data_IF_179209357949
#
_entry.id   IF_179209357949
#
_cell.length_a   1.000
_cell.length_b   1.000
_cell.length_c   1.000
_cell.angle_alpha   90.00
_cell.angle_beta   90.00
_cell.angle_gamma   90.00
#
_symmetry.space_group_name_H-M   'P 1'
#
loop_
_entity.id
_entity.type
_entity.pdbx_description
1 polymer ?
#
# COMPACT_ATOMS: atom_id res chain seq x y z
N UNK A 1 -67.86 -50.49 53.90
CA UNK A 1 -68.10 -50.16 52.82
C UNK A 1 -67.01 -48.91 52.92
N UNK A 2 -66.39 -49.23 51.49
CA UNK A 2 -64.89 -48.11 51.23
C UNK A 2 -65.03 -47.40 50.13
N UNK A 3 -64.62 -46.14 50.54
CA UNK A 3 -64.90 -45.42 49.36
C UNK A 3 -63.91 -45.11 47.85
N UNK A 4 -64.48 -45.42 46.87
CA UNK A 4 -63.36 -45.34 45.70
C UNK A 4 -63.12 -43.91 44.87
N UNK A 5 -62.03 -43.69 45.17
CA UNK A 5 -61.30 -42.25 44.43
C UNK A 5 -60.50 -42.46 43.21
N UNK A 6 -61.07 -41.99 41.95
CA UNK A 6 -60.86 -42.15 40.38
C UNK A 6 -59.79 -40.96 40.45
N UNK A 7 -58.18 -41.45 39.68
CA UNK A 7 -57.36 -40.14 39.33
C UNK A 7 -57.52 -39.81 38.03
N UNK A 8 -57.75 -38.56 37.79
CA UNK A 8 -57.84 -37.90 36.54
C UNK A 8 -56.86 -37.90 35.94
N UNK A 9 -56.71 -37.77 34.35
CA UNK A 9 -55.73 -37.74 33.35
C UNK A 9 -54.52 -36.71 33.48
N UNK A 10 -53.43 -36.93 33.50
CA UNK A 10 -52.06 -35.84 33.94
C UNK A 10 -52.02 -35.32 32.42
N UNK A 11 -52.71 -34.07 31.99
CA UNK A 11 -51.94 -33.68 31.04
C UNK A 11 -50.13 -33.44 30.52
N UNK A 12 -49.72 -34.10 29.89
CA UNK A 12 -48.45 -33.63 29.44
C UNK A 12 -48.13 -32.87 28.88
N UNK A 13 -46.88 -32.41 29.77
CA UNK A 13 -45.64 -31.54 29.37
C UNK A 13 -45.07 -31.42 27.97
N UNK A 14 -46.06 -30.61 27.41
CA UNK A 14 -44.80 -31.12 25.86
C UNK A 14 -44.89 -29.34 25.30
N UNK A 15 -45.23 -28.67 26.28
CA UNK A 15 -44.79 -26.95 26.11
C UNK A 15 -43.02 -26.49 26.20
N UNK A 16 -42.72 -26.88 26.99
CA UNK A 16 -41.08 -26.78 27.08
C UNK A 16 -40.43 -26.51 25.90
N UNK A 17 -40.39 -27.75 25.16
CA UNK A 17 -39.32 -28.09 24.15
C UNK A 17 -39.75 -27.24 22.52
N UNK A 18 -40.52 -26.86 22.38
CA UNK A 18 -41.04 -26.12 21.52
C UNK A 18 -40.50 -24.65 21.62
N UNK A 19 -41.25 -24.22 22.64
CA UNK A 19 -40.06 -22.66 23.03
C UNK A 19 -38.74 -22.53 23.18
N UNK A 20 -37.84 -23.87 23.69
CA UNK A 20 -36.78 -23.59 23.53
C UNK A 20 -36.15 -23.96 21.82
N UNK A 21 -36.96 -24.79 21.00
CA UNK A 21 -36.71 -24.58 19.62
C UNK A 21 -36.88 -23.66 18.83
N UNK A 22 -37.99 -22.88 19.42
CA UNK A 22 -38.09 -21.53 18.85
C UNK A 22 -37.36 -20.77 19.35
N UNK A 23 -37.08 -20.33 20.23
CA UNK A 23 -35.76 -19.41 20.99
C UNK A 23 -34.36 -20.01 20.33
N UNK A 24 -33.98 -21.29 20.36
CA UNK A 24 -33.03 -21.44 19.54
C UNK A 24 -32.98 -20.92 17.96
N UNK A 25 -34.24 -21.47 16.92
CA UNK A 25 -34.27 -21.13 15.66
C UNK A 25 -34.19 -19.39 16.03
N UNK A 26 -34.92 -18.68 16.66
CA UNK A 26 -34.49 -17.02 16.82
C UNK A 26 -33.23 -16.81 17.05
N UNK A 27 -32.80 -17.19 17.79
CA UNK A 27 -31.10 -17.08 18.09
C UNK A 27 -30.19 -17.24 16.79
N UNK A 28 -30.67 -18.56 16.21
CA UNK A 28 -29.73 -18.73 14.50
C UNK A 28 -29.93 -17.65 13.54
N UNK A 29 -31.38 -17.33 13.33
CA UNK A 29 -31.91 -16.22 12.77
C UNK A 29 -31.02 -14.87 12.85
N UNK A 30 -30.93 -14.37 14.19
CA UNK A 30 -30.07 -13.66 14.29
C UNK A 30 -29.15 -13.29 14.31
N UNK A 31 -28.39 -14.47 14.46
CA UNK A 31 -26.57 -14.48 13.97
C UNK A 31 -26.51 -14.70 12.92
N UNK A 32 -27.60 -14.99 12.03
CA UNK A 32 -27.23 -15.27 10.42
C UNK A 32 -27.41 -13.89 9.55
N UNK A 33 -28.90 -12.99 10.31
CA UNK A 33 -28.79 -12.27 9.88
C UNK A 33 -28.08 -10.81 10.37
N UNK A 34 -27.49 -10.80 11.88
CA UNK A 34 -25.97 -9.96 11.90
C UNK A 34 -24.85 -10.71 11.34
N UNK A 35 -24.27 -12.02 10.93
CA UNK A 35 -23.56 -11.97 9.86
C UNK A 35 -23.76 -11.60 8.44
N UNK A 36 -25.05 -11.98 7.72
CA UNK A 36 -24.93 -11.35 6.31
C UNK A 36 -24.92 -10.00 6.46
N UNK A 37 -25.90 -9.19 7.43
CA UNK A 37 -25.01 -7.83 7.86
C UNK A 37 -24.03 -7.34 7.48
N UNK A 38 -23.28 -7.80 8.62
CA UNK A 38 -21.90 -7.74 8.47
C UNK A 38 -20.97 -7.67 7.28
N UNK A 39 -21.17 -8.90 6.47
CA UNK A 39 -20.64 -8.93 5.23
C UNK A 39 -21.18 -8.15 4.35
N UNK A 40 -22.55 -7.76 4.19
CA UNK A 40 -23.03 -7.19 3.18
C UNK A 40 -22.08 -5.42 3.18
N UNK A 41 -21.88 -4.86 4.27
CA UNK A 41 -21.56 -4.08 4.66
C UNK A 41 -20.16 -4.05 4.40
N UNK A 42 -19.17 -4.86 4.49
CA UNK A 42 -17.57 -5.33 3.99
C UNK A 42 -17.84 -5.29 2.56
N UNK A 43 -19.05 -5.57 1.60
CA UNK A 43 -18.89 -5.60 0.46
C UNK A 43 -19.81 -4.14 -0.41
N UNK A 44 -20.27 -3.37 0.31
CA UNK A 44 -21.19 -2.33 -0.26
C UNK A 44 -20.41 -0.85 0.08
N UNK A 45 -19.23 -0.81 0.89
CA UNK A 45 -18.70 0.24 1.48
C UNK A 45 -18.02 1.03 -0.02
N UNK A 46 -17.84 2.29 0.69
CA UNK A 46 -17.95 3.18 -0.66
C UNK A 46 -16.09 2.91 -1.26
N UNK A 47 -15.80 2.74 -2.44
CA UNK A 47 -14.66 2.74 -2.97
C UNK A 47 -14.28 1.45 -3.77
N UNK A 48 -13.11 1.73 -4.87
CA UNK A 48 -13.15 0.72 -5.97
C UNK A 48 -12.22 -0.84 -6.03
N UNK A 49 -12.40 -1.06 -4.34
CA UNK A 49 -11.64 -2.15 -4.04
C UNK A 49 -12.57 -3.60 -4.58
N UNK A 50 -12.11 -4.43 -5.19
CA UNK A 50 -12.90 -5.80 -5.53
C UNK A 50 -13.31 -6.39 -4.67
N UNK A 51 -14.19 -7.14 -4.68
CA UNK A 51 -14.80 -8.29 -3.96
C UNK A 51 -14.01 -9.07 -3.03
N UNK A 52 -12.96 -9.67 -3.88
CA UNK A 52 -12.15 -10.07 -3.14
C UNK A 52 -10.97 -9.44 -2.19
N UNK A 53 -10.89 -8.33 -2.25
CA UNK A 53 -9.76 -7.48 -1.72
C UNK A 53 -10.73 -6.79 -0.61
N UNK A 54 -12.51 -6.52 -0.77
CA UNK A 54 -13.08 -6.76 0.64
C UNK A 54 -13.17 -7.53 1.84
N UNK A 55 -13.25 -8.76 0.71
CA UNK A 55 -13.72 -10.49 2.06
C UNK A 55 -12.57 -10.58 2.27
N UNK A 56 -11.24 -10.88 2.29
CA UNK A 56 -9.98 -10.50 2.94
C UNK A 56 -10.03 -9.58 3.60
N UNK A 57 -10.51 -8.71 3.67
CA UNK A 57 -10.06 -7.50 4.40
C UNK A 57 -10.89 -7.71 6.00
N UNK A 58 -12.34 -7.82 5.30
CA UNK A 58 -13.43 -8.74 6.22
C UNK A 58 -13.16 -9.47 7.23
N UNK A 59 -12.88 -10.83 6.59
CA UNK A 59 -12.05 -11.89 7.55
C UNK A 59 -11.35 -11.39 8.10
N UNK A 60 -10.14 -11.28 7.97
CA UNK A 60 -9.19 -10.41 8.76
C UNK A 60 -9.19 -9.66 9.81
N UNK A 61 -9.91 -8.73 9.91
CA UNK A 61 -11.06 -8.00 11.24
C UNK A 61 -11.62 -8.93 12.12
N UNK A 62 -12.28 -9.97 11.27
CA UNK A 62 -12.91 -11.17 12.43
C UNK A 62 -12.25 -11.64 12.87
N UNK A 63 -10.88 -11.37 12.91
CA UNK A 63 -10.18 -12.59 13.57
C UNK A 63 -10.50 -13.88 12.70
N UNK A 64 -10.49 -13.63 12.01
CA UNK A 64 -9.63 -15.23 11.02
C UNK A 64 -8.46 -14.77 9.64
N UNK A 65 -7.39 -13.90 10.04
CA UNK A 65 -6.84 -13.96 9.37
C UNK A 65 -5.69 -14.90 9.14
N UNK A 66 -5.78 -15.64 10.12
CA UNK A 66 -4.75 -17.43 10.22
C UNK A 66 -5.86 -18.25 9.15
N UNK A 67 -6.48 -17.72 8.07
CA UNK A 67 -7.10 -19.04 7.94
C UNK A 67 -7.08 -18.24 5.99
N UNK A 68 -7.24 -16.97 6.43
CA UNK A 68 -7.07 -15.65 5.11
C UNK A 68 -5.56 -15.93 4.40
N UNK A 69 -4.16 -15.97 5.97
CA UNK A 69 -3.10 -16.07 5.14
C UNK A 69 -2.45 -17.60 4.74
N UNK A 70 -3.35 -18.95 5.29
CA UNK A 70 -3.11 -20.30 5.27
C UNK A 70 -3.82 -20.20 3.33
N UNK A 71 -5.09 -19.46 3.04
CA UNK A 71 -5.36 -19.66 1.74
C UNK A 71 -4.83 -19.01 0.70
N UNK A 72 -4.33 -17.90 1.10
CA UNK A 72 -3.30 -17.08 0.42
C UNK A 72 -1.81 -18.07 -0.23
N UNK A 73 -1.35 -18.59 0.79
CA UNK A 73 -0.73 -19.66 0.63
C UNK A 73 -0.63 -20.79 -0.05
N UNK A 74 -1.66 -21.40 0.10
CA UNK A 74 -2.19 -22.52 -0.82
C UNK A 74 -2.48 -21.85 -2.08
N UNK A 75 -2.70 -20.70 -2.48
CA UNK A 75 -2.77 -20.24 -3.51
C UNK A 75 -1.75 -19.85 -4.70
N UNK A 76 -0.51 -19.26 -3.71
CA UNK A 76 0.55 -19.61 -3.79
C UNK A 76 1.18 -20.59 -4.33
N UNK A 77 1.06 -21.70 -3.09
CA UNK A 77 1.77 -22.97 -3.91
C UNK A 77 1.35 -23.39 -5.02
N UNK A 78 0.06 -23.09 -5.38
CA UNK A 78 -0.80 -23.56 -7.06
C UNK A 78 -0.56 -22.82 -8.36
N UNK A 79 -0.11 -21.41 -7.96
CA UNK A 79 0.12 -20.69 -8.79
C UNK A 79 1.40 -19.62 -8.25
N UNK A 80 2.57 -20.42 -8.04
CA UNK A 80 3.95 -19.38 -7.87
C UNK A 80 4.62 -18.39 -9.19
N UNK A 81 4.56 -17.38 -8.68
CA UNK A 81 5.61 -16.53 -9.90
C UNK A 81 6.14 -17.34 -10.87
N UNK A 82 5.98 -16.70 -12.07
CA UNK A 82 7.29 -17.90 -12.97
C UNK A 82 8.59 -17.31 -12.81
N UNK A 83 9.64 -18.96 -12.60
CA UNK A 83 11.15 -18.21 -12.77
C UNK A 83 11.75 -18.46 -14.33
N UNK A 84 12.33 -17.70 -14.19
CA UNK A 84 13.05 -17.14 -15.75
C UNK A 84 12.33 -16.52 -16.87
N UNK A 85 12.12 -16.48 -18.12
CA UNK A 85 11.39 -16.13 -19.04
C UNK A 85 11.72 -14.38 -19.61
N UNK A 86 11.45 -14.36 -20.59
CA UNK A 86 11.72 -12.96 -20.68
C UNK A 86 10.49 -11.70 -20.05
N UNK A 87 10.32 -10.11 -20.18
CA UNK A 87 9.57 -9.58 -20.30
C UNK A 87 8.60 -9.95 -21.35
N UNK A 88 7.13 -9.45 -20.43
CA UNK A 88 6.48 -9.21 -22.01
C UNK A 88 6.17 -7.73 -22.78
N UNK A 89 5.59 -8.04 -23.93
CA UNK A 89 5.99 -6.93 -24.69
C UNK A 89 5.30 -5.49 -24.20
N UNK A 90 4.80 -5.61 -23.49
CA UNK A 90 3.95 -3.92 -23.06
C UNK A 90 5.36 -3.51 -22.38
N UNK A 91 5.79 -4.85 -21.14
CA UNK A 91 6.88 -4.33 -20.12
C UNK A 91 8.28 -3.79 -20.67
N UNK A 92 8.30 -4.29 -21.94
CA UNK A 92 9.76 -4.62 -22.87
C UNK A 92 9.45 -3.14 -23.69
N UNK A 93 8.61 -2.95 -24.39
CA UNK A 93 8.09 -1.31 -24.65
C UNK A 93 8.33 -0.11 -24.00
N UNK A 94 7.98 -0.24 -22.63
CA UNK A 94 8.07 0.54 -21.27
C UNK A 94 9.34 0.44 -20.92
N UNK A 95 10.35 -0.12 -20.46
CA UNK A 95 11.60 -0.04 -20.50
C UNK A 95 12.54 0.29 -21.52
N UNK A 96 12.11 0.08 -22.96
CA UNK A 96 12.81 0.77 -24.14
C UNK A 96 12.12 1.78 -23.99
N UNK A 97 11.34 2.40 -23.97
CA UNK A 97 10.71 4.19 -24.09
C UNK A 97 11.54 4.80 -23.31
N UNK A 98 12.17 4.51 -22.10
CA UNK A 98 13.27 5.08 -20.77
C UNK A 98 14.54 5.34 -21.64
N UNK A 99 15.07 4.78 -22.44
CA UNK A 99 15.84 4.58 -22.76
C UNK A 99 16.18 5.98 -23.83
N UNK A 100 15.16 5.84 -24.63
CA UNK A 100 14.66 6.99 -26.09
C UNK A 100 14.67 8.60 -25.22
N UNK A 101 13.76 8.28 -23.70
CA UNK A 101 13.63 9.84 -23.11
C UNK A 101 15.20 10.52 -22.14
N UNK A 102 16.10 9.75 -22.94
CA UNK A 102 17.54 10.23 -22.27
C UNK A 102 18.06 11.29 -22.77
N UNK A 103 17.60 12.00 -24.41
CA UNK A 103 18.43 12.89 -24.89
C UNK A 103 18.13 14.36 -24.57
N UNK A 104 18.86 14.85 -23.84
CA UNK A 104 18.45 16.13 -23.86
C UNK A 104 17.84 17.15 -24.63
N UNK A 105 17.69 18.07 -25.22
CA UNK A 105 17.39 18.40 -26.58
C UNK A 105 19.31 19.50 -26.28
N UNK A 106 19.62 19.32 -27.53
CA UNK A 106 21.15 20.15 -28.00
C UNK A 106 20.97 21.08 -27.08
N UNK A 107 22.04 21.26 -26.26
CA UNK A 107 22.34 23.11 -25.40
C UNK A 107 21.33 23.23 -24.01
N UNK A 108 20.12 22.29 -23.61
CA UNK A 108 19.68 22.51 -22.53
C UNK A 108 20.75 21.67 -21.14
N UNK A 109 20.74 22.66 -20.40
CA UNK A 109 20.99 22.80 -19.17
C UNK A 109 19.58 21.92 -18.00
N UNK A 110 19.10 21.12 -17.76
CA UNK A 110 18.21 21.54 -17.03
C UNK A 110 18.78 21.34 -15.37
N UNK A 111 17.78 22.65 -14.79
CA UNK A 111 18.49 22.47 -13.43
C UNK A 111 18.06 21.65 -12.64
N UNK A 112 17.03 20.63 -12.54
CA UNK A 112 16.95 18.94 -12.09
C UNK A 112 17.76 18.40 -13.55
N UNK A 113 19.09 17.35 -13.29
CA UNK A 113 19.07 16.94 -14.01
C UNK A 113 18.36 15.75 -14.11
N UNK A 114 18.46 14.16 -15.07
CA UNK A 114 17.70 12.93 -14.56
C UNK A 114 18.93 12.52 -13.75
N UNK A 115 18.64 11.46 -13.22
CA UNK A 115 19.55 10.69 -11.87
C UNK A 115 19.91 9.52 -13.25
N UNK A 116 21.02 9.11 -12.25
CA UNK A 116 22.07 8.12 -12.79
C UNK A 116 21.07 7.40 -12.59
N UNK A 117 21.61 6.27 -14.49
CA UNK A 117 20.58 4.78 -14.45
C UNK A 117 21.45 4.06 -13.28
N UNK A 118 20.08 3.28 -12.62
CA UNK A 118 20.12 2.96 -11.52
C UNK A 118 20.97 0.86 -12.23
N UNK A 119 22.04 0.61 -11.41
CA UNK A 119 22.91 -0.78 -12.09
C UNK A 119 21.49 -1.49 -11.55
N UNK A 120 21.28 -2.35 -13.04
CA UNK A 120 20.53 -3.76 -13.01
C UNK A 120 21.05 -4.44 -12.08
N UNK A 121 19.78 -5.51 -12.12
CA UNK A 121 19.90 -6.74 -10.98
C UNK A 121 20.70 -7.79 -11.20
N UNK A 122 19.65 -7.59 -12.74
CA UNK A 122 20.34 -8.71 -13.62
C UNK A 122 21.12 -8.70 -14.84
N UNK A 123 22.26 -9.41 -15.35
CA UNK A 123 23.43 -9.56 -16.34
C UNK A 123 22.75 -10.38 -17.40
N UNK A 124 23.28 -9.71 -18.62
CA UNK A 124 23.36 -8.85 -19.39
C UNK A 124 21.96 -7.69 -18.84
N UNK A 125 22.20 -6.59 -18.99
CA UNK A 125 20.54 -5.28 -19.05
C UNK A 125 20.51 -5.03 -20.32
N UNK A 126 18.69 -4.99 -19.84
CA UNK A 126 18.00 -5.04 -21.23
C UNK A 126 18.04 -3.37 -21.44
N UNK A 127 17.68 -2.97 -23.05
CA UNK A 127 17.76 -1.76 -23.44
C UNK A 127 16.55 -1.11 -22.32
N UNK A 128 16.94 0.12 -21.93
CA UNK A 128 16.94 0.72 -21.10
C UNK A 128 16.22 0.57 -19.26
N UNK A 129 16.88 -0.71 -19.14
CA UNK A 129 16.65 -1.30 -17.77
C UNK A 129 17.71 -0.28 -16.80
N UNK A 130 16.86 0.11 -15.68
CA UNK A 130 17.20 1.30 -14.75
C UNK A 130 18.07 2.50 -15.30
N UNK A 131 17.64 3.38 -16.59
CA UNK A 131 17.41 4.27 -17.21
C UNK A 131 16.22 4.88 -16.53
N UNK A 132 16.60 6.14 -15.81
CA UNK A 132 15.55 7.41 -15.88
C UNK A 132 15.21 8.02 -16.89
N UNK A 133 13.49 8.53 -16.98
CA UNK A 133 12.99 9.76 -17.57
C UNK A 133 12.04 10.33 -16.43
N UNK A 134 11.52 11.78 -16.96
CA UNK A 134 10.59 12.29 -16.54
C UNK A 134 9.43 11.94 -16.62
N UNK A 135 8.71 11.76 -15.30
CA UNK A 135 7.13 11.23 -15.23
C UNK A 135 6.25 12.38 -15.05
N UNK A 136 6.68 13.15 -14.24
CA UNK A 136 5.79 14.70 -13.98
C UNK A 136 6.74 15.87 -13.44
N UNK A 137 6.58 16.74 -14.18
CA UNK A 137 7.08 18.03 -14.27
C UNK A 137 5.93 19.31 -13.42
N UNK A 138 7.13 20.40 -12.94
CA UNK A 138 6.33 21.59 -12.24
C UNK A 138 5.68 22.44 -13.14
N UNK A 139 5.18 23.32 -13.16
CA UNK A 139 4.53 24.49 -14.35
C UNK A 139 5.41 25.23 -15.21
N UNK A 140 6.93 25.13 -14.50
CA UNK A 140 8.23 25.74 -15.48
C UNK A 140 8.77 24.75 -16.06
N UNK A 141 8.31 22.92 -16.30
CA UNK A 141 8.86 22.42 -17.05
C UNK A 141 10.35 21.49 -16.05
N UNK A 142 10.24 21.84 -14.92
CA UNK A 142 11.32 21.09 -14.10
C UNK A 142 11.12 19.88 -13.42
N UNK A 143 11.95 19.07 -13.61
CA UNK A 143 11.52 17.77 -13.35
C UNK A 143 11.13 17.31 -11.88
N UNK A 144 10.20 17.23 -11.41
CA UNK A 144 9.80 16.49 -10.42
C UNK A 144 9.79 15.11 -9.47
N UNK A 145 9.44 14.19 -10.60
CA UNK A 145 9.07 12.87 -10.43
C UNK A 145 10.14 12.09 -12.13
N UNK A 146 10.58 11.34 -11.07
CA UNK A 146 11.76 10.74 -12.69
C UNK A 146 11.35 9.03 -12.05
N UNK A 147 11.08 8.21 -13.39
CA UNK A 147 10.77 6.97 -12.82
C UNK A 147 11.95 6.04 -13.88
N UNK A 148 11.95 4.60 -13.60
CA UNK A 148 12.46 3.85 -14.32
C UNK A 148 12.17 2.56 -14.05
N UNK A 149 12.15 1.13 -14.88
CA UNK A 149 12.19 0.06 -14.69
C UNK A 149 13.31 -0.93 -14.65
N UNK A 150 13.59 -2.40 -13.46
CA UNK A 150 13.94 -3.10 -13.52
C UNK A 150 13.72 -4.41 -13.31
N UNK A 151 14.53 -5.64 -13.77
CA UNK A 151 14.29 -6.74 -13.38
C UNK A 151 14.66 -6.57 -12.13
N UNK A 152 13.80 -7.27 -11.31
CA UNK A 152 13.83 -7.72 -9.63
C UNK A 152 14.87 -8.20 -9.47
N UNK A 153 14.96 -9.54 -9.46
CA UNK A 153 16.11 -10.43 -9.17
C UNK A 153 16.34 -11.27 -10.57
N UNK A 154 17.69 -12.50 -10.39
CA UNK A 154 17.77 -13.10 -11.79
C UNK A 154 17.11 -14.33 -11.95
N UNK A 155 16.13 -14.90 -10.96
CA UNK A 155 15.13 -15.66 -11.00
C UNK A 155 13.67 -15.60 -11.61
N UNK A 156 13.48 -14.14 -11.06
CA UNK A 156 11.60 -13.31 -11.89
C UNK A 156 12.15 -12.79 -12.96
N UNK A 157 13.14 -13.30 -13.98
CA UNK A 157 13.27 -12.42 -14.71
C UNK A 157 11.94 -11.49 -16.47
N UNK A 158 10.86 -12.61 -15.92
CA UNK A 158 9.77 -11.95 -17.06
C UNK A 158 8.49 -10.91 -16.06
N UNK A 159 9.63 -10.82 -14.88
CA UNK A 159 8.67 -9.59 -14.31
C UNK A 159 9.49 -8.52 -13.87
N UNK A 160 8.86 -7.62 -14.43
CA UNK A 160 9.92 -6.01 -13.43
C UNK A 160 9.34 -5.26 -12.17
N UNK A 161 10.28 -4.26 -11.81
CA UNK A 161 9.49 -3.66 -10.59
C UNK A 161 9.97 -1.91 -11.20
N UNK A 162 9.26 -1.19 -10.60
CA UNK A 162 9.32 0.40 -11.33
C UNK A 162 9.74 1.15 -9.74
N UNK A 163 10.35 1.69 -10.47
CA UNK A 163 11.53 3.14 -9.05
C UNK A 163 11.00 4.17 -9.74
N UNK A 164 10.58 5.15 -8.68
CA UNK A 164 10.31 6.39 -8.97
C UNK A 164 11.58 7.15 -8.10
N UNK A 165 12.13 8.19 -8.63
CA UNK A 165 12.38 8.98 -7.88
C UNK A 165 11.26 10.64 -7.69
N UNK A 166 11.55 11.17 -6.53
CA UNK A 166 10.75 12.28 -6.42
C UNK A 166 11.63 13.17 -5.74
N UNK A 167 12.13 14.51 -6.32
CA UNK A 167 12.88 15.63 -6.02
C UNK A 167 12.46 16.67 -4.65
N UNK A 168 12.44 16.55 -3.21
CA UNK A 168 12.13 16.95 -2.55
C UNK A 168 11.92 18.02 -2.40
N UNK A 169 13.01 18.96 -2.81
CA UNK A 169 12.68 20.06 -2.54
C UNK A 169 12.09 20.93 -3.09
N UNK A 170 11.27 20.52 -4.31
CA UNK A 170 10.41 21.34 -5.50
C UNK A 170 9.07 20.68 -5.32
N UNK A 171 9.05 19.50 -4.11
CA UNK A 171 7.47 19.26 -3.96
C UNK A 171 7.42 19.26 -2.43
N UNK A 172 5.95 19.12 -2.34
CA UNK A 172 5.10 19.10 -0.91
C UNK A 172 4.36 17.94 -1.18
N UNK A 173 3.97 17.32 0.29
CA UNK A 173 3.80 16.04 0.58
C UNK A 173 2.08 16.19 1.28
N UNK A 174 1.33 15.57 1.38
CA UNK A 174 0.06 15.11 1.95
C UNK A 174 -0.06 14.05 2.65
N UNK A 175 -0.49 13.51 3.10
CA UNK A 175 -1.25 12.44 4.05
C UNK A 175 -2.44 12.07 3.96
N UNK A 176 -3.19 11.27 2.73
CA UNK A 176 -4.72 10.97 3.10
C UNK A 176 -5.37 9.89 3.90
N UNK A 177 -6.39 9.92 4.69
CA UNK A 177 -6.82 8.79 5.07
C UNK A 177 -7.80 8.19 4.38
N UNK A 178 -7.85 6.62 4.34
CA UNK A 178 -9.18 6.78 3.33
C UNK A 178 -10.37 6.54 4.38
N UNK A 179 -11.55 5.37 3.67
CA UNK A 179 -12.82 5.67 4.04
C UNK A 179 -12.58 4.21 5.46
N UNK A 180 -11.94 3.14 5.56
CA UNK A 180 -11.80 2.68 6.32
C UNK A 180 -10.59 2.40 7.48
N UNK A 181 -9.30 2.53 6.29
CA UNK A 181 -8.10 2.53 7.14
C UNK A 181 -7.32 4.08 6.96
N UNK A 182 -7.37 4.59 7.96
CA UNK A 182 -6.59 4.06 9.32
C UNK A 182 -7.38 3.23 10.68
N UNK A 183 -8.88 3.56 10.55
CA UNK A 183 -10.26 3.44 11.08
C UNK A 183 -10.01 5.12 11.72
N UNK A 184 -11.44 5.13 12.27
CA UNK A 184 -11.16 6.82 13.10
C UNK A 184 -12.38 7.45 12.19
N UNK A 185 -12.47 8.86 12.16
CA UNK A 185 -12.65 9.83 11.09
C UNK A 185 -11.87 11.06 11.45
N UNK A 186 -11.43 11.56 9.96
CA UNK A 186 -10.55 12.60 9.77
C UNK A 186 -11.28 13.54 8.70
N UNK A 187 -10.57 14.99 8.97
CA UNK A 187 -10.90 15.90 8.56
C UNK A 187 -10.27 15.93 6.92
N UNK A 188 -9.57 15.82 6.65
CA UNK A 188 -8.59 15.60 5.25
C UNK A 188 -9.67 14.04 4.62
N UNK A 189 -9.85 14.90 3.49
CA UNK A 189 -10.87 13.65 2.61
C UNK A 189 -10.03 12.57 2.58
N UNK A 190 -10.74 11.54 2.02
CA UNK A 190 -9.78 10.26 1.72
C UNK A 190 -10.25 9.97 -0.22
N UNK A 191 -9.89 11.52 -0.86
CA UNK A 191 -9.87 11.47 -1.78
C UNK A 191 -8.48 13.00 -1.88
N UNK A 192 -8.74 13.07 -3.89
CA UNK A 192 -7.88 14.48 -4.01
C UNK A 192 -9.30 14.80 -4.78
N UNK A 193 -9.84 15.78 -4.24
CA UNK A 193 -11.31 16.52 -4.51
C UNK A 193 -11.02 17.25 -6.10
N UNK A 194 -12.00 17.34 -7.00
CA UNK A 194 -11.84 18.55 -8.08
C UNK A 194 -11.48 19.88 -7.18
N UNK A 195 -10.62 20.39 -7.67
CA UNK A 195 -10.19 21.74 -7.32
C UNK A 195 -9.10 22.03 -6.48
N UNK A 196 -8.45 20.29 -6.01
CA UNK A 196 -7.57 20.40 -4.62
C UNK A 196 -6.71 19.31 -5.68
N UNK A 197 -6.51 19.03 -7.50
CA UNK A 197 -5.11 18.69 -8.16
C UNK A 197 -4.36 19.88 -8.16
N UNK A 198 -4.09 20.94 -8.48
CA UNK A 198 -3.50 22.12 -9.19
C UNK A 198 -2.33 21.57 -8.13
N UNK A 199 -1.16 21.43 -9.28
CA UNK A 199 -0.22 21.28 -9.17
C UNK A 199 0.32 19.58 -8.65
N UNK A 200 -0.37 18.56 -8.35
CA UNK A 200 -0.30 17.10 -8.31
C UNK A 200 0.62 16.24 -9.33
N UNK A 201 1.53 15.72 -8.31
CA UNK A 201 2.29 15.48 -9.27
C UNK A 201 2.88 13.81 -8.83
N UNK A 202 2.26 13.23 -8.00
CA UNK A 202 2.54 12.06 -7.99
C UNK A 202 1.22 11.43 -6.82
N UNK A 203 1.14 10.52 -6.88
CA UNK A 203 0.34 9.51 -5.27
C UNK A 203 0.88 8.08 -5.25
N UNK A 204 0.84 7.59 -4.02
CA UNK A 204 1.12 6.41 -3.89
C UNK A 204 0.38 5.97 -2.62
N UNK A 205 0.21 4.17 -2.30
CA UNK A 205 -0.36 3.65 -1.26
C UNK A 205 0.06 3.97 0.38
N UNK A 206 -0.76 4.01 0.79
CA UNK A 206 -0.19 3.76 2.33
C UNK A 206 0.45 2.59 3.04
N UNK A 207 0.61 2.11 4.06
CA UNK A 207 1.27 0.98 4.57
C UNK A 207 0.31 -0.26 4.94
N UNK A 208 0.55 -1.43 5.41
CA UNK A 208 -0.43 -2.10 6.20
C UNK A 208 -1.51 -1.85 7.08
N UNK A 209 -2.68 -2.50 7.29
CA UNK A 209 -3.74 -1.69 8.09
C UNK A 209 -3.45 -1.70 9.43
N UNK A 210 -3.97 0.03 9.88
CA UNK A 210 -4.10 0.08 11.33
C UNK A 210 -5.24 -0.75 12.02
N UNK A 211 -6.16 -1.26 11.69
CA UNK A 211 -7.47 -1.60 12.33
C UNK A 211 -7.44 -3.04 12.70
N UNK A 212 -6.18 -3.91 12.24
CA UNK A 212 -6.36 -5.59 12.61
C UNK A 212 -4.74 -5.99 12.91
N UNK A 213 -3.90 -4.35 13.44
CA UNK A 213 -2.85 -4.69 13.94
C UNK A 213 -1.78 -4.96 13.15
N UNK A 214 -1.87 -5.65 11.25
CA UNK A 214 -0.61 -5.23 10.65
C UNK A 214 0.64 -4.77 10.57
N UNK A 215 0.05 -3.26 10.58
CA UNK A 215 1.06 -2.17 10.18
C UNK A 215 2.19 -1.89 11.47
N UNK A 216 1.92 -2.69 12.71
CA UNK A 216 2.84 -2.56 14.06
C UNK A 216 2.91 -1.13 14.34
N UNK A 217 2.41 -0.14 14.06
CA UNK A 217 2.54 0.74 14.41
C UNK A 217 0.75 1.96 14.34
N UNK A 218 1.81 3.07 14.32
CA UNK A 218 0.50 3.93 14.56
C UNK A 218 -0.27 5.13 13.06
N UNK A 219 -1.04 5.91 13.76
CA UNK A 219 -1.31 7.04 12.09
C UNK A 219 -1.76 7.95 13.31
N UNK A 220 -1.18 9.24 12.72
CA UNK A 220 -1.57 10.34 13.49
C UNK A 220 -1.51 11.50 11.63
N UNK A 221 -3.07 12.13 12.17
CA UNK A 221 -3.03 13.55 11.09
C UNK A 221 -4.20 14.38 12.13
N UNK A 222 -3.44 15.67 11.91
CA UNK A 222 -3.80 16.84 12.46
C UNK A 222 -4.71 16.53 13.72
N UNK A 223 -3.82 16.28 14.62
CA UNK A 223 -4.42 15.63 15.91
C UNK A 223 -5.28 15.00 16.28
N UNK A 224 -5.57 13.99 14.80
CA UNK A 224 -6.15 13.20 15.82
C UNK A 224 -5.20 11.97 15.54
N UNK A 225 -5.68 10.21 16.09
CA UNK A 225 -4.78 9.11 16.29
C UNK A 225 -5.48 7.97 15.58
N UNK A 226 -5.14 7.17 14.67
CA UNK A 226 -5.79 5.49 14.62
C UNK A 226 -4.40 4.82 15.05
N UNK A 227 -4.64 3.84 16.17
CA UNK A 227 -3.77 2.91 16.91
C UNK A 227 -2.78 3.74 17.89
N UNK A 228 -1.29 3.43 18.22
CA UNK A 228 -0.81 4.13 18.83
C UNK A 228 0.65 4.74 17.97
N UNK A 229 1.08 5.44 18.06
CA UNK A 229 2.81 6.48 17.04
C UNK A 229 3.61 5.10 18.31
N UNK A 230 4.48 3.95 17.58
CA UNK A 230 5.50 3.15 18.55
C UNK A 230 6.78 3.78 18.66
N UNK A 231 7.74 3.55 19.17
CA UNK A 231 9.03 3.93 19.29
C UNK A 231 9.60 2.63 18.86
N UNK A 232 10.57 2.51 17.61
CA UNK A 232 11.22 1.47 17.02
C UNK A 232 10.52 1.82 15.70
N UNK A 233 9.47 1.85 15.09
CA UNK A 233 8.76 1.56 14.03
C UNK A 233 9.30 2.64 12.56
N UNK A 234 9.27 2.26 11.62
CA UNK A 234 9.68 2.70 10.67
C UNK A 234 8.18 3.77 10.88
N UNK A 235 8.93 4.92 9.85
CA UNK A 235 7.59 6.05 10.04
C UNK A 235 7.99 7.09 8.83
N UNK A 236 6.40 7.36 7.92
CA UNK A 236 6.98 8.72 7.52
C UNK A 236 6.06 10.25 8.19
N UNK A 237 6.80 11.09 8.25
CA UNK A 237 6.39 12.19 9.19
C UNK A 237 6.07 13.32 8.30
N UNK A 238 4.74 13.70 7.82
CA UNK A 238 4.32 14.51 7.06
C UNK A 238 4.30 16.33 8.23
N UNK A 239 5.23 17.40 7.49
CA UNK A 239 5.39 18.55 8.44
C UNK A 239 4.55 19.96 7.60
N UNK A 240 4.81 20.83 8.76
CA UNK A 240 3.22 21.88 7.84
C UNK A 240 3.95 22.64 6.89
N UNK A 241 4.90 22.67 6.86
CA UNK A 241 5.64 23.46 5.66
C UNK A 241 5.95 22.15 3.69
N UNK A 242 4.89 21.38 4.11
CA UNK A 242 4.77 20.50 2.96
C UNK A 242 6.20 19.35 3.28
N UNK A 243 6.89 19.57 3.57
CA UNK A 243 8.20 18.46 3.85
C UNK A 243 7.59 17.10 4.42
N UNK A 244 8.50 15.93 3.90
CA UNK A 244 8.44 14.35 4.27
C UNK A 244 9.83 14.43 4.78
N UNK A 245 9.80 13.61 5.93
CA UNK A 245 10.88 12.67 6.61
C UNK A 245 10.90 11.29 6.95
N UNK A 246 11.95 10.68 6.75
CA UNK A 246 11.52 8.64 6.85
C UNK A 246 12.69 8.60 8.09
N UNK A 247 12.32 8.04 8.88
CA UNK A 247 13.12 7.08 9.73
C UNK A 247 11.93 6.33 11.07
N UNK A 248 13.14 5.73 11.74
CA UNK A 248 12.94 5.58 12.85
C UNK A 248 12.13 6.07 14.16
N UNK A 249 10.87 5.74 14.61
CA UNK A 249 9.95 6.85 15.26
C UNK A 249 10.99 6.58 16.83
N UNK A 250 11.21 7.64 17.73
CA UNK A 250 12.09 8.33 18.77
C UNK A 250 13.73 7.74 18.27
N UNK A 251 14.06 7.64 17.31
CA UNK A 251 15.43 7.57 16.47
C UNK A 251 16.02 8.99 15.79
N UNK A 252 15.78 8.75 15.09
CA UNK A 252 15.67 9.60 13.65
C UNK A 252 14.44 10.97 13.64
N UNK A 253 12.98 10.81 13.98
CA UNK A 253 12.22 11.63 13.95
C UNK A 253 11.40 11.28 15.50
N UNK A 254 10.85 12.28 15.75
CA UNK A 254 9.64 12.44 16.83
C UNK A 254 8.95 13.16 16.44
N UNK A 255 7.33 13.24 17.20
CA UNK A 255 6.58 14.41 17.57
C UNK A 255 6.96 16.30 17.56
N UNK A 256 6.68 16.74 16.74
CA UNK A 256 6.81 18.27 17.22
C UNK A 256 6.09 18.88 16.64
N UNK A 257 5.72 20.36 17.39
CA UNK A 257 4.91 21.29 16.70
C UNK A 257 4.43 21.55 15.44
N UNK A 258 5.38 21.01 14.46
CA UNK A 258 5.61 21.05 13.51
C UNK A 258 4.91 19.95 12.47
N UNK A 259 4.57 18.65 12.84
CA UNK A 259 4.17 17.38 12.74
C UNK A 259 2.84 17.24 11.99
N UNK A 260 2.28 17.28 11.40
CA UNK A 260 1.15 17.35 10.71
C UNK A 260 0.26 16.10 10.23
N UNK A 261 1.34 15.44 10.21
CA UNK A 261 1.03 13.76 9.73
C UNK A 261 1.78 12.38 10.13
N UNK A 262 1.77 11.60 10.84
CA UNK A 262 2.75 10.33 10.46
C UNK A 262 1.91 8.99 10.53
N UNK A 263 2.86 8.38 9.76
CA UNK A 263 2.31 7.10 9.00
C UNK A 263 3.19 6.20 9.27
N UNK A 264 3.16 4.81 9.96
CA UNK A 264 3.81 3.78 10.65
C UNK A 264 3.96 3.02 10.03
N UNK A 265 4.73 2.06 9.32
CA UNK A 265 4.85 0.76 8.90
C UNK A 265 5.39 -0.29 9.39
N UNK A 266 5.74 -0.99 10.08
CA UNK A 266 6.40 -1.91 10.40
C UNK A 266 7.91 -1.02 10.63
N UNK A 267 9.08 -2.04 9.98
CA UNK A 267 10.47 -1.90 10.42
C UNK A 267 11.09 -1.38 9.07
N UNK A 268 12.57 -0.36 9.71
CA UNK A 268 13.20 -0.09 8.41
C UNK A 268 13.82 -1.76 7.49
N UNK A 269 13.66 -1.61 6.67
CA UNK A 269 14.28 -2.69 5.61
C UNK A 269 15.60 -2.12 5.02
N UNK A 270 16.01 -0.88 4.93
CA UNK A 270 17.33 -0.28 5.01
C UNK A 270 17.14 0.80 5.62
N UNK A 271 18.84 1.18 6.25
CA UNK A 271 18.98 1.68 7.54
C UNK A 271 20.74 1.69 6.92
N UNK A 272 20.80 3.17 7.27
CA UNK A 272 22.22 3.54 6.69
C UNK A 272 23.04 3.11 5.94
N UNK A 273 21.36 3.17 4.85
CA UNK A 273 22.46 2.59 3.13
C UNK A 273 22.84 0.90 3.28
N UNK A 274 22.36 0.02 4.05
CA UNK A 274 22.44 -1.21 4.09
C UNK A 274 21.57 -1.99 4.38
N UNK A 275 20.62 -2.94 3.51
CA UNK A 275 19.73 -3.87 3.83
C UNK A 275 19.66 -4.45 5.70
N UNK A 276 19.06 -4.33 5.98
CA UNK A 276 18.83 -4.79 7.60
C UNK A 276 19.44 -6.33 7.42
N UNK A 277 19.75 -6.63 8.62
CA UNK A 277 20.64 -8.26 8.90
C UNK A 277 19.85 -9.27 8.78
N UNK A 278 18.57 -8.62 9.23
CA UNK A 278 17.42 -9.53 9.83
C UNK A 278 16.24 -9.57 8.78
N UNK A 279 16.48 -9.04 7.42
CA UNK A 279 15.44 -8.45 6.75
C UNK A 279 14.45 -9.89 5.93
N UNK A 280 15.14 -11.25 6.08
CA UNK A 280 14.71 -12.42 5.99
C UNK A 280 14.16 -13.45 7.10
N UNK A 281 14.07 -12.17 8.33
CA UNK A 281 12.87 -12.99 8.83
C UNK A 281 11.29 -12.72 8.66
N UNK A 282 10.81 -14.14 8.90
CA UNK A 282 9.44 -14.45 7.85
C UNK A 282 8.24 -12.93 8.92
N UNK A 283 8.69 -13.08 9.88
CA UNK A 283 7.49 -12.44 11.48
C UNK A 283 7.88 -10.64 10.82
N UNK A 284 8.81 -10.45 9.96
CA UNK A 284 8.83 -9.00 10.60
C UNK A 284 8.80 -7.99 9.64
N UNK A 285 8.53 -8.05 8.10
CA UNK A 285 7.78 -7.68 6.71
C UNK A 285 6.42 -8.30 6.19
N UNK A 286 5.70 -9.19 6.47
CA UNK A 286 4.64 -9.86 6.05
C UNK A 286 4.12 -10.74 7.62
N UNK A 287 2.73 -11.10 6.87
CA UNK A 287 2.17 -12.18 8.12
C UNK A 287 3.12 -13.61 7.49
N UNK A 288 3.75 -14.33 9.11
CA UNK A 288 4.41 -15.40 9.22
C UNK A 288 4.96 -15.90 8.02
N UNK A 289 5.02 -16.26 6.80
CA UNK A 289 5.62 -17.16 5.98
C UNK A 289 5.60 -15.82 4.90
N UNK A 290 5.41 -14.37 4.38
CA UNK A 290 5.19 -13.81 3.02
C UNK A 290 5.86 -13.66 3.46
N UNK A 291 6.77 -13.13 3.60
CA UNK A 291 8.49 -12.07 3.77
C UNK A 291 8.92 -12.98 2.44
N UNK A 292 8.85 -14.15 2.53
CA UNK A 292 9.54 -14.91 1.70
C UNK A 292 8.94 -15.17 0.49
N UNK A 293 7.90 -14.96 -0.09
CA UNK A 293 7.16 -14.97 -1.41
C UNK A 293 6.93 -14.12 -2.21
N UNK A 294 7.44 -14.13 -3.20
CA UNK A 294 7.62 -13.38 -4.37
C UNK A 294 5.86 -12.46 -4.68
N UNK A 295 6.03 -11.65 -4.31
CA UNK A 295 4.10 -10.74 -4.24
C UNK A 295 4.50 -9.94 -4.59
N UNK A 296 3.28 -8.83 -5.19
CA UNK A 296 3.09 -7.44 -5.20
C UNK A 296 3.34 -7.02 -4.21
N UNK A 297 4.46 -5.94 -3.88
CA UNK A 297 4.93 -5.27 -2.82
C UNK A 297 5.48 -3.71 -3.41
N UNK A 298 5.19 -2.58 -2.61
CA UNK A 298 6.02 -1.52 -2.55
C UNK A 298 6.38 -1.22 -1.50
N UNK A 299 7.22 0.09 -1.23
CA UNK A 299 7.91 0.53 -0.01
C UNK A 299 8.45 2.22 -0.88
N UNK A 300 8.92 2.46 0.43
CA UNK A 300 8.88 3.88 0.11
C UNK A 300 10.09 4.34 1.10
N UNK A 301 11.16 5.19 0.49
CA UNK A 301 12.51 5.44 1.33
C UNK A 301 12.85 6.72 0.55
N UNK A 302 14.12 7.32 1.53
CA UNK A 302 14.45 8.75 1.25
C UNK A 302 16.06 8.45 1.07
N UNK A 303 16.72 9.17 0.24
CA UNK A 303 18.10 9.18 -0.21
C UNK A 303 19.15 9.70 0.94
N UNK A 304 20.27 10.12 0.65
CA UNK A 304 21.06 10.61 1.73
C UNK A 304 20.90 12.08 1.42
N UNK A 305 20.32 12.70 0.67
CA UNK A 305 19.90 14.09 0.02
C UNK A 305 18.51 14.69 0.58
N UNK A 306 17.90 13.40 0.80
CA UNK A 306 16.43 13.75 1.93
C UNK A 306 15.23 13.78 0.36
N UNK A 307 16.06 12.83 -0.70
CA UNK A 307 14.80 12.57 -1.91
C UNK A 307 14.04 11.55 -1.34
N UNK A 308 13.19 11.44 -2.00
CA UNK A 308 11.96 10.34 -1.81
C UNK A 308 12.49 9.14 -2.92
N UNK A 309 12.31 8.12 -2.73
CA UNK A 309 12.52 6.82 -3.65
C UNK A 309 11.09 6.04 -3.36
N UNK A 310 10.23 5.69 -4.21
CA UNK A 310 8.91 5.10 -4.07
C UNK A 310 9.48 3.23 -5.40
N UNK A 311 9.52 2.26 -4.60
CA UNK A 311 9.61 1.22 -5.36
C UNK A 311 8.13 0.31 -5.57
N UNK A 312 7.62 -0.26 -6.83
CA UNK A 312 6.57 -1.40 -7.08
C UNK A 312 6.97 -2.41 -7.85
N UNK A 313 6.85 -3.30 -7.54
CA UNK A 313 6.73 -4.19 -8.62
C UNK A 313 5.48 -5.78 -7.97
N UNK A 314 5.49 -7.03 -9.09
CA UNK A 314 4.46 -7.98 -8.86
C UNK A 314 5.13 -8.68 -8.62
N UNK A 315 6.67 -9.06 -8.31
CA UNK A 315 6.49 -10.42 -7.88
C UNK A 315 8.10 -10.33 -7.06
N UNK A 316 7.65 -9.72 -5.78
CA UNK A 316 9.32 -9.52 -4.68
C UNK A 316 9.03 -9.81 -3.60
N UNK A 317 9.71 -10.28 -2.73
CA UNK A 317 10.46 -10.97 -1.17
C UNK A 317 10.22 -9.26 -0.21
N UNK A 318 10.72 -9.78 0.41
CA UNK A 318 10.96 -8.50 1.73
C UNK A 318 12.49 -8.17 1.39
N UNK A 319 12.85 -9.09 0.95
CA UNK A 319 14.57 -9.27 0.54
C UNK A 319 14.84 -8.25 -0.83
N UNK A 320 13.85 -8.61 -1.87
CA UNK A 320 14.20 -8.36 -2.98
C UNK A 320 13.45 -6.97 -3.31
N UNK A 321 12.65 -6.77 -2.65
CA UNK A 321 12.25 -4.72 -1.95
C UNK A 321 13.28 -3.65 -1.16
N UNK A 322 14.11 -4.53 -0.52
CA UNK A 322 14.73 -3.76 0.36
C UNK A 322 15.90 -3.78 -0.60
N UNK A 323 16.60 -4.44 -1.54
CA UNK A 323 17.61 -4.33 -2.08
C UNK A 323 17.06 -3.38 -3.53
N UNK A 324 16.04 -3.42 -3.81
CA UNK A 324 15.61 -2.23 -4.94
C UNK A 324 15.94 -1.14 -4.59
N UNK A 325 15.44 -0.66 -3.61
CA UNK A 325 15.44 0.72 -2.25
C UNK A 325 16.89 0.92 -2.32
N UNK A 326 17.69 -0.28 -1.95
CA UNK A 326 19.13 0.34 -1.18
C UNK A 326 20.07 0.60 -2.88
N UNK A 327 19.32 0.06 -4.27
CA UNK A 327 20.26 0.29 -5.15
C UNK A 327 19.84 1.42 -5.96
N UNK A 328 18.47 1.74 -5.47
CA UNK A 328 17.87 3.13 -6.02
C UNK A 328 18.39 4.41 -5.12
N UNK A 329 19.34 4.10 -4.08
CA UNK A 329 20.07 4.98 -3.36
C UNK A 329 19.38 5.43 -1.70
N UNK A 330 18.38 4.67 -1.37
CA UNK A 330 17.87 4.39 -0.38
C UNK A 330 18.70 4.51 1.16
N UNK A 331 18.90 5.51 2.12
CA UNK A 331 19.82 4.92 3.14
C UNK A 331 18.89 4.59 4.25
N UNK A 332 17.37 5.15 4.24
CA UNK A 332 16.46 4.83 4.96
C UNK A 332 15.13 4.27 3.74
N UNK A 333 14.66 3.23 4.35
CA UNK A 333 13.76 2.41 3.37
C UNK A 333 12.32 1.86 4.56
N UNK A 334 10.94 2.01 3.93
CA UNK A 334 10.53 1.16 4.64
C UNK A 334 9.19 0.48 4.11
N UNK A 335 8.91 -0.74 4.38
CA UNK A 335 7.51 -1.31 3.53
C UNK A 335 6.33 -0.43 3.25
N UNK A 336 5.33 -0.94 2.40
CA UNK A 336 4.27 -0.53 2.42
C UNK A 336 3.11 -1.64 2.64
N UNK A 337 1.69 -1.38 1.90
CA UNK A 337 1.31 -2.11 1.65
C UNK A 337 1.56 -3.52 0.78
N UNK A 338 1.31 -4.78 0.61
CA UNK A 338 1.55 -5.39 -0.20
C UNK A 338 0.34 -6.56 -0.79
N UNK A 339 0.30 -6.96 -1.80
CA UNK A 339 -0.75 -7.69 -2.42
C UNK A 339 -1.36 -7.01 -3.50
N UNK A 340 -1.90 -8.03 -4.61
CA UNK A 340 -2.45 -7.07 -5.84
C UNK A 340 -3.49 -6.07 -6.05
N UNK A 341 -4.11 -5.76 -4.72
CA UNK A 341 -4.92 -4.45 -4.72
C UNK A 341 -4.62 -3.54 -4.04
N UNK A 342 -3.10 -3.62 -2.90
CA UNK A 342 -2.84 -2.23 -2.58
C UNK A 342 -1.49 -1.53 -3.17
N UNK A 343 -0.66 -2.05 -3.52
CA UNK A 343 0.75 -1.35 -4.10
C UNK A 343 0.17 -0.23 -5.03
N UNK A 344 0.58 0.30 -5.18
CA UNK A 344 0.76 1.70 -6.29
C UNK A 344 1.34 2.93 -6.14
N UNK A 345 1.53 3.30 -7.58
CA UNK A 345 2.34 4.72 -6.86
C UNK A 345 1.99 5.14 -9.04
N UNK A 346 1.36 6.64 -8.97
CA UNK A 346 0.87 7.16 -10.17
C UNK A 346 1.65 8.39 -10.28
N UNK A 347 1.80 8.99 -11.33
CA UNK A 347 2.47 9.98 -11.52
C UNK A 347 1.51 11.00 -12.66
N UNK A 348 1.41 12.23 -12.36
CA UNK A 348 0.31 13.31 -13.05
C UNK A 348 0.51 14.09 -14.08
N UNK A 349 0.45 14.35 -14.70
CA UNK A 349 0.75 15.09 -16.32
C UNK A 349 -0.57 16.29 -16.33
N UNK A 350 -0.37 17.23 -15.58
CA UNK A 350 -0.87 18.65 -15.44
C UNK A 350 -0.75 19.47 -16.62
N UNK A 351 0.00 19.16 -18.33
CA UNK A 351 0.33 19.89 -18.74
C UNK A 351 -1.07 20.40 -19.78
N UNK A 352 -2.09 19.49 -20.09
CA UNK A 352 -3.16 19.40 -20.64
C UNK A 352 -4.27 20.23 -19.87
N UNK A 353 -4.76 20.11 -18.52
CA UNK A 353 -5.63 20.47 -17.19
C UNK A 353 -4.82 20.46 -16.14
N UNK A 354 -3.88 21.35 -16.08
CA UNK A 354 -3.75 21.68 -14.85
C UNK A 354 -4.31 21.54 -13.18
N UNK A 355 -5.86 22.09 -13.44
CA UNK A 355 -6.49 21.54 -12.31
C UNK A 355 -7.13 20.02 -12.37
N UNK A 356 -7.05 19.92 -13.39
CA UNK A 356 -7.07 17.96 -13.31
C UNK A 356 -6.19 17.15 -14.09
N UNK A 357 -5.13 16.98 -13.31
CA UNK A 357 -3.96 16.36 -14.25
C UNK A 357 -4.35 14.96 -14.80
N UNK A 358 -3.97 14.37 -15.77
CA UNK A 358 -3.97 13.13 -15.62
C UNK A 358 -3.35 11.94 -15.31
N UNK A 359 -3.93 10.81 -14.76
CA UNK A 359 -3.16 10.40 -13.77
C UNK A 359 -2.31 9.41 -14.62
N UNK A 360 -1.48 8.48 -14.40
CA UNK A 360 -1.28 7.25 -15.00
C UNK A 360 -0.23 6.30 -14.09
N UNK A 361 -0.52 5.24 -14.20
CA UNK A 361 0.03 4.34 -12.77
C UNK A 361 1.40 4.19 -13.49
N UNK A 362 2.27 3.86 -13.03
CA UNK A 362 3.83 3.75 -13.29
C UNK A 362 3.98 2.40 -13.57
N UNK A 363 3.41 1.32 -13.25
CA UNK A 363 3.29 -0.20 -13.23
C UNK A 363 1.71 -0.56 -12.62
N UNK A 364 1.13 -1.95 -14.04
CA UNK A 364 0.18 -1.94 -13.90
C UNK A 364 -0.11 -2.89 -12.52
N UNK A 365 -0.70 -2.77 -11.75
CA UNK A 365 -1.80 -3.44 -10.61
C UNK A 365 -3.40 -3.87 -10.77
N UNK A 366 -3.97 -4.09 -9.57
CA UNK A 366 -5.06 -4.08 -9.94
C UNK A 366 -6.79 -2.82 -10.11
N UNK A 367 -5.98 -1.49 -9.32
CA UNK A 367 -6.39 -0.62 -9.71
C UNK A 367 -6.21 0.15 -10.63
N UNK A 368 -7.19 0.93 -11.21
CA UNK A 368 -6.87 1.69 -12.01
C UNK A 368 -6.73 3.30 -11.45
N UNK A 369 -5.59 3.87 -12.56
CA UNK A 369 -4.48 5.40 -12.09
C UNK A 369 -5.87 6.68 -11.44
N UNK A 370 -6.87 6.83 -11.72
CA UNK A 370 -7.73 7.29 -11.17
C UNK A 370 -8.20 7.49 -9.79
N UNK A 371 -8.05 6.39 -9.19
CA UNK A 371 -8.34 5.59 -7.57
C UNK A 371 -8.32 6.98 -6.61
N UNK A 372 -7.16 7.49 -6.84
CA UNK A 372 -7.31 8.56 -5.45
C UNK A 372 -8.04 10.12 -6.16
N UNK A 373 -8.85 10.09 -7.61
CA UNK A 373 -9.81 11.02 -7.68
C UNK A 373 -11.04 10.44 -6.78
N UNK A 374 -11.06 9.23 -7.08
CA UNK A 374 -12.47 8.38 -5.82
C UNK A 374 -11.95 8.32 -4.68
N UNK A 375 -13.28 7.87 -3.94
CA UNK A 375 -12.47 7.62 -2.29
C UNK A 375 -12.04 6.53 -2.12
N UNK A 376 -10.97 6.77 -1.98
CA UNK A 376 -10.14 5.73 -1.26
C UNK A 376 -10.15 4.79 -0.02
N UNK A 377 -10.05 3.68 0.04
CA UNK A 377 -10.23 2.97 0.87
C UNK A 377 -9.10 2.70 2.37
N UNK A 378 -8.44 2.50 1.90
CA UNK A 378 -7.06 2.91 2.49
C UNK A 378 -6.34 4.60 2.49
N UNK A 379 -5.64 4.43 3.69
CA UNK A 379 -4.65 5.57 3.26
C UNK A 379 -3.60 5.82 2.53
N UNK A 380 -3.22 7.01 2.19
CA UNK A 380 -2.21 6.77 0.65
C UNK A 380 -1.75 8.53 0.61
N UNK A 381 -0.78 8.87 -0.01
CA UNK A 381 0.07 9.72 0.28
C UNK A 381 0.09 10.59 -1.09
N UNK A 382 -0.21 12.06 -1.08
CA UNK A 382 -0.53 12.99 -2.47
C UNK A 382 0.66 13.67 -2.17
N UNK A 383 1.38 14.07 -3.66
CA UNK A 383 2.35 14.90 -3.80
C UNK A 383 2.19 16.14 -4.91
N UNK A 384 2.43 17.43 -4.41
CA UNK A 384 2.15 18.53 -5.37
C UNK A 384 3.64 18.99 -5.44
N UNK A 385 3.72 20.22 -6.70
CA UNK A 385 4.80 20.72 -7.18
C UNK A 385 4.83 21.74 -6.43
N UNK A 386 6.17 22.58 -5.78
CA UNK A 386 6.11 23.58 -4.80
C UNK A 386 6.05 24.99 -5.61
#
# INVERSE_FOLDING_TARGET
>A
MSQATDPGPRKGRLRPRRKATRAVLAALLACVGALGWSVSSALTYPGDDSTAARLAGWAREHYLGVVVDKLENIRYDLDPPKVGGALSADAQARMNQTAAAQAPPRGAHPEVPLRTPMRPMVSPALKGEGVYRTLASDSKGRPIVQGTYVRPDASHTSYEAAVAWINTKNARFQLHPGVREPGGTFSVPPNIPKGQRTGLVATWNGGFKITDGGSNGGFYLNGRTAGSLRNGAASEVFYRDGSIKLGVWGRDVRMTPDVVGVRQCLELMVDGGKVVPDIDSDSKWGATDQSKMFVERSGVGVTAKGDVIMVVGQALTAHTLADLMQRAGAVRAMPLDMNRAWPSFMSYDGKADPANPKPTNILDFENPPERYYNQATRDFVAVYSR
#
